data_IF_820397760642
#
_entry.id   IF_820397760642
#
_cell.length_a   1.000
_cell.length_b   1.000
_cell.length_c   1.000
_cell.angle_alpha   90.00
_cell.angle_beta   90.00
_cell.angle_gamma   90.00
#
_symmetry.space_group_name_H-M   'P 1'
#
loop_
_entity.id
_entity.type
_entity.pdbx_description
1 polymer ?
#
# COMPACT_ATOMS: atom_id res chain seq x y z
N UNK A 1 -20.17 0.01 6.51
CA UNK A 1 -20.40 0.63 5.09
C UNK A 1 -21.94 -0.11 5.14
N UNK A 2 -22.36 1.19 4.46
CA UNK A 2 -24.02 1.15 4.10
C UNK A 2 -23.97 1.67 2.69
N UNK A 3 -24.82 1.59 1.49
CA UNK A 3 -25.06 1.95 0.18
C UNK A 3 -24.78 3.47 0.64
N UNK A 4 -25.23 4.55 1.81
CA UNK A 4 -25.85 5.81 2.16
C UNK A 4 -24.97 6.21 2.97
N UNK A 5 -23.62 5.26 3.27
CA UNK A 5 -22.95 5.57 4.18
C UNK A 5 -21.79 6.36 4.14
N UNK A 6 -20.85 7.12 4.89
CA UNK A 6 -19.80 7.96 4.89
C UNK A 6 -18.98 7.53 4.29
N UNK A 7 -18.07 7.92 3.44
CA UNK A 7 -16.91 7.36 2.55
C UNK A 7 -16.24 9.18 2.35
N UNK A 8 -15.00 9.24 2.87
CA UNK A 8 -14.57 8.06 3.71
C UNK A 8 -15.29 7.85 5.53
N UNK A 9 -15.12 6.91 5.85
CA UNK A 9 -15.92 6.52 6.96
C UNK A 9 -14.77 6.90 8.11
N UNK A 10 -14.99 7.45 9.23
CA UNK A 10 -13.88 7.35 10.10
C UNK A 10 -14.14 6.21 11.62
N UNK A 11 -13.17 5.46 11.18
CA UNK A 11 -13.18 3.90 11.98
C UNK A 11 -12.32 4.34 13.48
N UNK A 12 -11.44 5.34 13.39
CA UNK A 12 -11.18 5.41 15.06
C UNK A 12 -10.69 6.74 14.93
N UNK A 13 -11.21 7.10 16.65
CA UNK A 13 -10.49 8.82 16.78
C UNK A 13 -9.30 9.16 17.55
N UNK A 14 -8.41 9.86 17.05
CA UNK A 14 -7.41 10.22 18.12
C UNK A 14 -8.04 9.99 19.73
N UNK A 15 -7.37 9.14 20.45
CA UNK A 15 -7.54 9.21 22.01
C UNK A 15 -7.03 11.24 22.64
N UNK A 16 -7.37 11.51 23.63
CA UNK A 16 -7.52 12.64 24.04
C UNK A 16 -5.92 12.68 24.87
N UNK A 17 -5.43 12.01 24.40
CA UNK A 17 -3.79 12.21 25.62
C UNK A 17 -2.82 12.77 25.09
N UNK A 18 -2.83 13.78 25.59
CA UNK A 18 -0.88 14.61 25.09
C UNK A 18 0.13 13.51 25.34
N UNK A 19 0.17 12.95 23.99
CA UNK A 19 1.47 12.82 23.53
C UNK A 19 2.46 13.55 22.98
N UNK A 20 3.61 13.47 23.66
CA UNK A 20 4.78 14.56 22.67
C UNK A 20 5.04 14.53 21.13
N UNK A 21 4.47 13.21 20.69
CA UNK A 21 4.97 13.02 19.11
C UNK A 21 3.32 13.18 18.50
N UNK A 22 3.14 13.58 17.38
CA UNK A 22 2.56 14.21 16.42
C UNK A 22 2.20 12.66 16.06
N UNK A 23 0.80 12.42 16.30
CA UNK A 23 0.11 10.79 15.73
C UNK A 23 -0.15 11.31 14.32
N UNK A 24 0.10 11.31 12.93
CA UNK A 24 -0.01 11.30 11.97
C UNK A 24 -1.64 10.57 11.72
N UNK A 25 -3.02 11.41 11.07
CA UNK A 25 -4.08 10.49 10.32
C UNK A 25 -3.63 9.57 9.39
N UNK A 26 -4.15 8.32 9.87
CA UNK A 26 -4.19 7.24 8.87
C UNK A 26 -5.34 6.99 7.70
N UNK A 27 -5.49 6.66 6.23
CA UNK A 27 -6.55 6.89 5.39
C UNK A 27 -5.76 5.06 5.25
N UNK A 28 -6.79 4.16 4.80
CA UNK A 28 -6.79 2.74 4.16
C UNK A 28 -7.67 2.84 3.50
N UNK A 29 -7.47 2.30 2.46
CA UNK A 29 -8.17 2.17 0.82
C UNK A 29 -8.42 0.69 1.10
N UNK A 30 -9.75 -0.08 0.77
CA UNK A 30 -10.55 -0.99 0.59
C UNK A 30 -9.25 -1.95 -0.60
N UNK A 31 -9.39 -3.41 -0.12
CA UNK A 31 -8.63 -4.23 -1.00
C UNK A 31 -9.84 -4.25 -2.24
N UNK A 32 -9.09 -5.84 -2.88
CA UNK A 32 -10.18 -6.15 -4.63
C UNK A 32 -11.71 -6.76 -4.32
N UNK A 33 -11.75 -7.15 -2.68
CA UNK A 33 -13.13 -7.53 -2.60
C UNK A 33 -14.01 -6.17 -2.05
N UNK A 34 -13.66 -5.15 -2.08
CA UNK A 34 -14.07 -3.33 -2.09
C UNK A 34 -14.67 -3.18 -1.18
N UNK A 35 -14.60 -3.97 0.27
CA UNK A 35 -15.07 -3.75 1.37
C UNK A 35 -14.38 -3.19 2.52
N UNK A 36 -14.50 -2.53 3.86
CA UNK A 36 -13.51 -2.27 4.89
C UNK A 36 -13.87 -2.80 6.17
N UNK A 37 -14.23 -4.29 5.68
CA UNK A 37 -14.96 -5.20 6.82
C UNK A 37 -13.60 -5.65 7.93
N UNK A 38 -12.54 -6.06 6.83
CA UNK A 38 -11.40 -6.45 7.50
C UNK A 38 -10.74 -5.45 8.39
N UNK A 39 -10.79 -4.17 8.30
CA UNK A 39 -10.04 -3.00 9.24
C UNK A 39 -10.55 -2.65 10.65
N UNK A 40 -12.04 -3.46 10.48
CA UNK A 40 -12.84 -2.69 11.33
C UNK A 40 -12.57 -4.25 12.94
N UNK A 41 -11.90 -5.04 12.59
CA UNK A 41 -10.85 -5.86 12.86
C UNK A 41 -10.05 -5.81 14.19
N UNK A 42 -9.19 -4.70 13.42
CA UNK A 42 -8.34 -4.10 14.46
C UNK A 42 -8.17 -3.53 15.84
N UNK A 43 -7.39 -3.28 16.22
CA UNK A 43 -7.19 -3.03 17.84
C UNK A 43 -6.96 -1.58 17.44
N UNK A 44 -6.54 -0.65 18.98
CA UNK A 44 -6.60 0.57 18.41
C UNK A 44 -5.45 1.14 18.11
N UNK A 45 -5.35 2.10 16.87
CA UNK A 45 -4.31 2.75 16.39
C UNK A 45 -3.54 3.58 17.18
N UNK A 46 -4.14 4.31 17.85
CA UNK A 46 -4.20 5.40 18.55
C UNK A 46 -3.83 6.86 17.55
N UNK A 47 -4.74 6.72 16.73
CA UNK A 47 -4.64 7.69 15.68
C UNK A 47 -6.01 8.05 15.06
N UNK A 48 -6.50 9.25 14.81
CA UNK A 48 -7.34 9.54 13.15
C UNK A 48 -7.29 8.45 12.41
N UNK A 49 -8.43 7.29 12.21
CA UNK A 49 -8.43 5.93 11.04
C UNK A 49 -9.39 6.24 10.62
N UNK A 50 -8.98 6.49 9.21
CA UNK A 50 -10.46 6.74 7.79
C UNK A 50 -9.99 5.43 7.08
N UNK A 51 -10.81 5.05 6.61
CA UNK A 51 -11.23 3.94 6.01
C UNK A 51 -12.49 4.35 4.94
N UNK A 52 -11.72 4.00 3.60
CA UNK A 52 -12.20 4.10 2.20
C UNK A 52 -13.38 2.96 1.73
N UNK A 53 -14.61 2.41 1.48
CA UNK A 53 -15.01 1.69 0.74
C UNK A 53 -14.97 1.87 -0.50
N UNK A 54 -15.31 0.81 -1.49
CA UNK A 54 -15.43 0.88 -3.24
C UNK A 54 -17.18 1.75 -3.16
N UNK A 55 -17.23 2.95 -3.51
CA UNK A 55 -18.73 3.35 -3.91
C UNK A 55 -19.86 2.87 -4.58
N UNK A 56 -18.93 1.76 -5.86
CA UNK A 56 -19.37 0.78 -6.61
C UNK A 56 -20.09 -0.08 -6.28
N UNK A 57 -19.30 -0.37 -4.83
CA UNK A 57 -19.78 -2.06 -4.32
C UNK A 57 -21.33 -2.54 -4.50
N UNK A 58 -22.08 -1.31 -4.08
CA UNK A 58 -23.48 -1.72 -4.09
C UNK A 58 -24.42 -1.67 -5.28
N UNK A 59 -23.95 -0.94 -6.22
CA UNK A 59 -24.43 -0.52 -7.67
C UNK A 59 -23.61 -1.87 -8.69
N UNK A 60 -22.33 -2.37 -8.44
CA UNK A 60 -21.79 -2.96 -9.39
C UNK A 60 -20.89 -2.09 -11.05
N UNK A 61 -20.88 -0.93 -10.24
CA UNK A 61 -20.93 -0.35 -12.11
C UNK A 61 -19.35 -0.09 -11.90
N UNK A 62 -19.10 -0.23 -13.20
CA UNK A 62 -17.73 -0.03 -13.63
C UNK A 62 -17.10 1.36 -13.49
N UNK A 63 -15.92 0.95 -13.48
CA UNK A 63 -14.95 2.28 -13.43
C UNK A 63 -14.24 2.68 -14.74
N UNK A 64 -14.92 3.32 -15.65
CA UNK A 64 -14.95 3.26 -16.88
C UNK A 64 -13.56 4.31 -17.58
N UNK A 65 -12.69 4.70 -16.98
CA UNK A 65 -11.35 5.54 -17.12
C UNK A 65 -10.35 4.52 -15.99
N UNK A 66 -11.16 3.77 -15.50
CA UNK A 66 -9.90 2.16 -14.98
C UNK A 66 -9.64 2.75 -13.80
N UNK A 67 -8.56 2.31 -13.16
CA UNK A 67 -8.09 2.14 -11.85
C UNK A 67 -7.57 3.93 -11.50
N UNK A 68 -7.38 4.75 -12.39
CA UNK A 68 -7.36 6.33 -12.26
C UNK A 68 -8.19 6.69 -12.05
N UNK A 69 -9.29 6.57 -12.34
CA UNK A 69 -10.85 6.85 -12.23
C UNK A 69 -10.81 6.89 -10.43
N UNK A 70 -10.87 5.39 -10.07
CA UNK A 70 -11.12 5.39 -8.78
C UNK A 70 -10.07 5.86 -8.15
N UNK A 71 -8.93 6.27 -8.20
CA UNK A 71 -7.98 6.94 -7.31
C UNK A 71 -8.13 8.24 -7.21
N UNK A 72 -8.63 8.93 -8.70
CA UNK A 72 -8.93 10.26 -8.43
C UNK A 72 -10.24 10.70 -7.97
N UNK A 73 -11.17 9.61 -7.79
CA UNK A 73 -12.43 9.72 -7.32
C UNK A 73 -12.37 10.06 -5.69
N UNK A 74 -11.43 8.45 -5.17
CA UNK A 74 -11.00 8.59 -3.65
C UNK A 74 -10.15 9.62 -2.95
N UNK A 75 -9.70 10.59 -3.93
CA UNK A 75 -8.58 11.65 -3.49
C UNK A 75 -9.42 12.99 -3.46
N UNK A 76 -10.33 12.82 -4.06
CA UNK A 76 -11.70 13.67 -3.87
C UNK A 76 -12.84 13.44 -2.48
N UNK A 77 -12.71 12.13 -2.41
CA UNK A 77 -13.59 11.84 -1.54
C UNK A 77 -12.39 12.23 -0.03
N UNK A 78 -11.60 12.20 0.00
CA UNK A 78 -10.31 12.67 1.19
C UNK A 78 -11.14 13.94 0.90
N UNK A 79 -10.72 14.87 0.04
CA UNK A 79 -10.82 16.27 0.26
C UNK A 79 -12.39 17.29 0.66
N UNK A 80 -13.34 15.92 0.24
CA UNK A 80 -14.52 16.61 0.73
C UNK A 80 -14.59 16.35 2.33
N UNK A 81 -14.12 15.12 2.64
CA UNK A 81 -14.08 14.94 3.82
C UNK A 81 -13.64 15.72 4.46
N UNK A 82 -13.02 17.03 4.36
CA UNK A 82 -11.84 17.72 5.13
C UNK A 82 -10.66 17.41 5.65
N UNK A 83 -10.28 16.05 5.35
CA UNK A 83 -8.65 15.56 5.56
C UNK A 83 -7.71 16.46 4.81
N UNK A 84 -6.92 17.31 5.81
CA UNK A 84 -5.88 17.42 4.85
C UNK A 84 -4.69 17.74 6.01
N UNK A 85 -3.61 18.57 5.66
CA UNK A 85 -2.03 18.54 6.07
C UNK A 85 -1.42 16.73 5.63
N UNK A 86 -0.59 16.65 6.82
CA UNK A 86 -0.09 15.18 6.93
C UNK A 86 -0.40 14.30 6.79
N UNK A 87 -0.55 13.21 6.02
CA UNK A 87 -1.04 11.92 6.52
C UNK A 87 -0.76 10.96 6.38
N UNK A 88 -0.49 9.95 6.88
CA UNK A 88 -0.52 8.52 6.04
C UNK A 88 -1.32 7.41 5.45
N UNK A 89 -1.10 7.23 4.19
CA UNK A 89 -2.31 6.68 3.38
C UNK A 89 -1.51 4.81 2.81
N UNK A 90 -2.79 4.12 3.16
CA UNK A 90 -2.20 3.01 2.82
C UNK A 90 -3.36 2.11 2.75
N UNK A 91 -3.14 0.45 2.35
CA UNK A 91 -4.27 0.02 2.15
C UNK A 91 -3.73 -1.49 1.33
N UNK A 92 -4.61 -2.45 1.92
CA UNK A 92 -4.22 -4.03 1.76
C UNK A 92 -4.73 -4.54 0.06
N UNK A 93 -3.99 -5.12 -0.62
CA UNK A 93 -3.75 -5.96 -1.94
C UNK A 93 -4.04 -4.46 -2.84
N UNK A 94 -4.87 -4.29 -3.69
CA UNK A 94 -5.50 -3.27 -4.40
C UNK A 94 -5.75 -1.83 -3.70
N UNK A 95 -5.14 -2.18 -2.56
CA UNK A 95 -5.70 -0.72 -2.02
C UNK A 95 -4.21 -0.06 -1.77
N UNK A 96 -3.12 -0.66 -1.55
CA UNK A 96 -1.75 -0.46 -1.71
C UNK A 96 -1.39 0.15 -3.17
N UNK A 97 -1.85 -0.29 -4.13
CA UNK A 97 -1.57 0.08 -5.48
C UNK A 97 -2.50 1.79 -5.76
N UNK A 98 -3.79 1.47 -5.23
CA UNK A 98 -4.59 2.68 -5.29
C UNK A 98 -3.79 4.16 -4.20
N UNK A 99 -3.29 3.77 -3.08
CA UNK A 99 -2.83 4.57 -1.98
C UNK A 99 -1.46 5.19 -3.24
N UNK A 100 -0.63 3.81 -3.81
CA UNK A 100 0.49 4.87 -4.67
C UNK A 100 0.10 5.64 -5.57
N UNK A 101 -0.85 5.08 -6.33
CA UNK A 101 -1.75 6.02 -7.30
C UNK A 101 -2.14 7.25 -6.68
N UNK A 102 -2.82 7.54 -5.94
CA UNK A 102 -3.42 8.67 -5.33
C UNK A 102 -2.25 10.10 -5.09
N UNK A 103 -1.20 9.29 -4.01
CA UNK A 103 0.16 10.09 -3.20
C UNK A 103 0.78 10.21 -4.94
N UNK A 104 0.71 9.66 -6.42
CA UNK A 104 1.41 10.21 -7.26
C UNK A 104 0.46 11.28 -7.99
N UNK A 105 -0.69 11.54 -7.78
CA UNK A 105 -1.41 12.40 -8.24
C UNK A 105 -1.13 13.70 -7.39
N UNK A 106 -1.15 13.58 -6.04
CA UNK A 106 -0.89 14.69 -5.33
C UNK A 106 0.50 15.22 -5.60
N UNK A 107 1.57 14.55 -5.78
CA UNK A 107 3.16 15.08 -6.04
C UNK A 107 2.99 15.56 -7.56
N UNK A 108 2.40 15.19 -8.36
CA UNK A 108 2.34 15.97 -9.35
C UNK A 108 1.36 17.45 -9.50
N UNK A 109 0.59 17.31 -8.59
CA UNK A 109 0.00 18.99 -8.21
C UNK A 109 0.91 20.46 -7.88
N UNK A 110 1.54 19.38 -6.95
CA UNK A 110 2.73 20.28 -6.47
C UNK A 110 2.22 21.54 -5.64
N UNK A 111 2.68 22.25 -5.87
CA UNK A 111 2.00 23.98 -4.81
C UNK A 111 0.71 24.40 -5.57
N UNK A 112 0.22 23.66 -6.63
CA UNK A 112 -1.31 23.97 -6.55
C UNK A 112 -2.03 22.86 -6.20
N UNK A 113 -1.99 22.10 -5.58
CA UNK A 113 -2.81 21.20 -4.62
C UNK A 113 -3.48 22.13 -3.49
N UNK A 114 -4.39 22.94 -3.91
CA UNK A 114 -5.67 23.86 -3.10
C UNK A 114 -6.09 23.04 -1.76
N UNK A 115 -6.06 21.70 -1.96
CA UNK A 115 -5.94 21.25 -0.54
C UNK A 115 -4.98 20.70 0.40
N UNK A 116 -3.88 21.22 0.51
CA UNK A 116 -2.62 21.04 1.71
C UNK A 116 -2.66 20.04 2.31
N UNK A 117 -2.99 18.96 1.05
CA UNK A 117 -2.51 17.48 1.60
C UNK A 117 -1.39 17.01 1.16
N UNK A 118 -0.34 16.77 2.52
CA UNK A 118 0.94 15.88 1.53
C UNK A 118 0.86 14.28 2.47
N UNK A 119 1.30 13.45 1.84
CA UNK A 119 1.49 11.51 1.75
C UNK A 119 2.66 11.41 2.37
N UNK A 120 3.04 11.81 4.04
CA UNK A 120 4.04 11.62 4.48
C UNK A 120 4.91 9.86 3.94
N UNK A 121 3.99 8.95 4.20
CA UNK A 121 4.35 7.43 3.81
C UNK A 121 3.20 7.07 3.72
N UNK A 122 3.99 5.92 2.88
CA UNK A 122 2.72 4.36 2.38
C UNK A 122 2.80 3.64 3.40
N UNK A 123 1.70 3.14 4.09
CA UNK A 123 1.53 2.12 4.75
C UNK A 123 0.76 0.87 3.48
N UNK A 124 1.56 -0.28 3.12
CA UNK A 124 1.28 -1.19 1.90
C UNK A 124 1.42 -2.73 2.64
N UNK A 125 -0.21 -3.41 2.68
CA UNK A 125 -0.20 -4.06 3.41
C UNK A 125 -0.77 -5.40 2.45
N UNK A 126 0.25 -6.34 2.52
CA UNK A 126 0.46 -7.48 1.73
C UNK A 126 0.37 -7.45 0.66
N UNK A 127 1.13 -6.21 -0.04
CA UNK A 127 0.62 -6.00 -1.86
C UNK A 127 1.92 -6.05 -2.15
N UNK A 128 1.78 -7.42 -3.23
CA UNK A 128 3.19 -7.55 -3.85
C UNK A 128 2.55 -6.77 -5.09
N UNK A 129 3.82 -7.04 -5.78
CA UNK A 129 4.19 -6.22 -7.36
C UNK A 129 3.63 -6.94 -8.16
N UNK A 130 2.78 -5.62 -9.03
CA UNK A 130 2.56 -6.85 -10.14
C UNK A 130 2.43 -5.80 -11.38
N UNK A 131 2.54 -6.85 -12.35
CA UNK A 131 2.62 -6.34 -13.95
C UNK A 131 1.30 -6.45 -14.54
N UNK A 132 0.80 -5.69 -15.95
CA UNK A 132 -0.90 -6.29 -16.21
C UNK A 132 -0.41 -7.31 -17.07
N UNK A 133 -1.14 -7.84 -17.28
CA UNK A 133 -1.57 -9.47 -17.31
C UNK A 133 -1.95 -9.68 -18.71
N UNK A 134 -1.79 -9.12 -19.45
CA UNK A 134 -3.25 -8.87 -21.10
C UNK A 134 -2.72 -9.97 -21.84
N UNK A 135 -1.05 -10.21 -21.65
CA UNK A 135 -0.68 -10.95 -22.68
C UNK A 135 0.17 -12.38 -22.19
N UNK A 136 0.69 -12.35 -21.17
CA UNK A 136 1.88 -13.01 -20.70
C UNK A 136 1.76 -13.64 -19.08
N UNK A 137 0.58 -13.87 -18.58
CA UNK A 137 1.03 -14.12 -17.36
C UNK A 137 1.76 -15.71 -17.01
N UNK A 138 2.75 -15.98 -16.21
CA UNK A 138 2.61 -17.28 -15.56
C UNK A 138 1.33 -18.44 -15.36
N UNK A 139 1.58 -19.15 -15.30
CA UNK A 139 0.13 -19.97 -14.85
C UNK A 139 0.15 -20.06 -13.25
N UNK A 140 -0.86 -19.25 -12.66
CA UNK A 140 -1.70 -19.22 -11.50
C UNK A 140 -2.86 -20.22 -11.09
N UNK A 141 -2.67 -20.38 -10.20
CA UNK A 141 -3.76 -21.34 -9.39
C UNK A 141 -4.83 -20.32 -8.73
N UNK A 142 -6.21 -20.86 -8.67
CA UNK A 142 -7.32 -19.75 -8.10
C UNK A 142 -7.30 -20.29 -6.41
N UNK A 143 -7.26 -19.10 -5.95
CA UNK A 143 -7.40 -18.92 -4.74
C UNK A 143 -8.59 -19.99 -3.77
N UNK A 144 -8.17 -20.85 -2.56
CA UNK A 144 -9.60 -21.43 -2.17
C UNK A 144 -10.08 -20.28 -1.27
N UNK A 145 -11.04 -19.50 -1.29
CA UNK A 145 -11.78 -18.85 -0.34
C UNK A 145 -12.87 -19.27 0.05
N UNK A 146 -13.13 -19.96 1.19
CA UNK A 146 -14.31 -20.35 1.48
C UNK A 146 -15.49 -19.27 1.82
N UNK A 147 -16.66 -19.54 1.73
CA UNK A 147 -17.96 -18.55 2.16
C UNK A 147 -17.78 -16.89 1.30
N UNK A 148 -17.12 -16.91 -0.01
CA UNK A 148 -17.42 -15.50 -0.39
C UNK A 148 -18.87 -14.94 -0.46
N UNK A 149 -18.97 -13.73 -0.06
CA UNK A 149 -20.30 -13.35 -0.77
C UNK A 149 -20.25 -13.06 -2.09
N UNK A 150 -21.40 -13.69 -2.72
CA UNK A 150 -21.46 -13.01 -3.91
C UNK A 150 -21.46 -11.65 -5.07
N UNK A 151 -21.43 -10.81 -4.19
CA UNK A 151 -20.96 -9.13 -4.41
C UNK A 151 -19.97 -9.35 -4.02
N UNK A 152 -19.14 -9.73 -3.12
CA UNK A 152 -17.26 -9.45 -2.97
C UNK A 152 -17.01 -10.54 -4.35
N UNK A 153 -17.27 -11.05 -4.62
CA UNK A 153 -16.47 -12.29 -5.63
C UNK A 153 -17.23 -11.60 -7.11
N UNK A 154 -17.80 -11.14 -7.59
CA UNK A 154 -18.50 -9.89 -8.23
C UNK A 154 -17.03 -9.05 -8.38
N UNK A 155 -16.66 -8.48 -7.00
CA UNK A 155 -15.82 -6.88 -7.15
C UNK A 155 -14.74 -7.43 -7.41
N UNK A 156 -14.18 -8.74 -6.82
CA UNK A 156 -12.56 -9.01 -7.23
C UNK A 156 -12.49 -9.83 -8.71
N UNK A 157 -13.58 -10.45 -9.30
CA UNK A 157 -13.68 -10.22 -10.80
C UNK A 157 -13.20 -8.99 -11.56
N UNK A 158 -14.10 -7.79 -11.10
CA UNK A 158 -14.22 -6.83 -11.50
C UNK A 158 -12.45 -6.09 -11.44
N UNK A 159 -12.39 -5.90 -9.99
CA UNK A 159 -10.77 -5.72 -9.92
C UNK A 159 -9.70 -6.87 -10.76
N UNK A 160 -9.96 -7.48 -11.22
CA UNK A 160 -8.88 -8.66 -11.93
C UNK A 160 -8.96 -7.94 -13.60
N UNK A 161 -10.42 -7.24 -13.94
CA UNK A 161 -10.61 -7.05 -15.03
C UNK A 161 -9.67 -5.31 -15.49
N UNK A 162 -9.57 -4.92 -14.03
CA UNK A 162 -8.88 -3.52 -14.04
C UNK A 162 -7.40 -3.63 -14.22
N UNK A 163 -7.03 -4.52 -13.19
CA UNK A 163 -5.82 -4.98 -13.60
C UNK A 163 -5.06 -5.53 -14.13
N UNK A 164 -5.95 -5.97 -15.19
CA UNK A 164 -5.85 -6.78 -16.79
C UNK A 164 -4.64 -6.02 -17.18
N UNK A 165 -4.61 -4.42 -17.74
CA UNK A 165 -4.64 -3.90 -18.27
C UNK A 165 -3.85 -2.68 -17.95
N UNK A 166 -3.89 -2.19 -16.54
CA UNK A 166 -3.82 -0.81 -15.37
C UNK A 166 -2.37 -1.12 -15.49
N UNK A 167 -1.03 -0.32 -15.34
CA UNK A 167 -0.03 -0.02 -15.02
C UNK A 167 0.37 0.70 -14.00
N UNK A 168 0.91 0.08 -12.99
CA UNK A 168 1.59 1.09 -11.80
C UNK A 168 1.91 2.52 -12.44
N UNK A 169 1.86 3.44 -11.52
CA UNK A 169 2.18 4.92 -11.58
C UNK A 169 3.75 4.79 -12.15
N UNK A 170 4.23 5.15 -12.90
CA UNK A 170 5.79 5.55 -12.20
C UNK A 170 5.99 6.70 -12.19
N UNK A 171 7.37 6.98 -11.08
CA UNK A 171 7.85 8.12 -10.42
C UNK A 171 9.25 8.51 -11.33
N UNK A 172 9.92 9.49 -11.45
CA UNK A 172 10.99 9.68 -11.74
C UNK A 172 12.34 9.63 -10.97
N UNK A 173 12.09 9.78 -9.54
CA UNK A 173 12.90 9.49 -8.65
C UNK A 173 12.65 8.09 -7.45
N UNK A 174 13.83 7.48 -6.85
CA UNK A 174 13.57 6.25 -5.77
C UNK A 174 12.85 7.09 -5.10
N UNK A 175 12.28 6.94 -3.28
CA UNK A 175 11.91 7.71 -2.44
C UNK A 175 13.37 8.73 -1.57
N UNK A 176 12.98 9.30 -1.32
CA UNK A 176 13.96 10.58 -1.01
C UNK A 176 15.01 10.68 -1.79
N UNK A 177 14.78 10.61 -3.02
CA UNK A 177 15.92 11.26 -4.20
C UNK A 177 17.11 10.15 -4.47
N UNK A 178 16.99 8.43 -3.97
CA UNK A 178 18.26 7.87 -3.46
C UNK A 178 18.44 7.67 -2.57
N UNK A 179 18.62 8.74 -1.41
CA UNK A 179 19.54 8.64 -0.89
C UNK A 179 19.21 8.16 0.83
N UNK A 180 20.14 7.83 1.65
CA UNK A 180 20.16 7.05 2.96
C UNK A 180 19.09 7.50 3.70
N UNK A 181 18.57 6.59 4.22
CA UNK A 181 17.20 6.98 4.94
C UNK A 181 17.53 6.85 6.57
N UNK A 182 17.58 7.72 7.56
CA UNK A 182 17.68 7.14 8.91
C UNK A 182 16.31 7.11 9.55
N UNK A 183 16.11 5.84 10.27
CA UNK A 183 14.74 5.83 10.57
C UNK A 183 14.77 5.03 12.38
N UNK A 184 13.60 5.10 13.20
CA UNK A 184 13.83 4.44 14.44
C UNK A 184 13.23 3.43 14.95
N UNK A 185 13.32 2.31 14.50
CA UNK A 185 12.99 1.21 15.47
C UNK A 185 13.41 0.39 16.59
N UNK A 186 12.80 -0.19 17.11
CA UNK A 186 12.89 -1.26 18.23
C UNK A 186 13.45 -0.34 19.11
N UNK A 187 13.53 1.19 19.51
CA UNK A 187 14.24 2.03 20.44
C UNK A 187 15.19 2.25 19.77
N UNK A 188 16.00 1.69 18.68
CA UNK A 188 17.16 2.34 18.11
C UNK A 188 17.27 2.49 16.80
N UNK A 189 18.32 3.52 15.97
CA UNK A 189 18.33 4.53 15.36
C UNK A 189 18.80 3.23 14.37
N UNK A 190 18.81 3.48 13.00
CA UNK A 190 18.84 2.61 11.64
C UNK A 190 19.04 3.28 10.30
N UNK A 191 20.32 3.54 9.99
CA UNK A 191 20.90 3.51 8.16
C UNK A 191 20.54 2.77 7.09
N UNK A 192 19.52 3.05 6.00
CA UNK A 192 19.05 1.88 5.26
C UNK A 192 19.62 2.82 3.86
N UNK A 193 20.20 1.74 3.94
CA UNK A 193 21.19 2.47 2.45
C UNK A 193 19.87 2.40 1.37
N UNK A 194 20.77 3.10 0.27
CA UNK A 194 19.90 2.98 -1.18
C UNK A 194 19.45 1.38 -1.72
N UNK A 195 18.56 0.78 -2.27
CA UNK A 195 18.05 -0.35 -2.48
C UNK A 195 18.43 -1.47 -1.34
N UNK A 196 17.98 -1.30 -0.32
CA UNK A 196 17.66 -1.74 1.23
C UNK A 196 16.60 -1.40 1.91
N UNK A 197 16.07 -2.18 2.73
CA UNK A 197 14.82 -1.84 3.44
C UNK A 197 15.83 -2.46 4.95
N UNK A 198 14.97 -1.77 6.27
CA UNK A 198 15.18 -2.38 7.53
C UNK A 198 13.65 -3.03 7.83
N UNK A 199 14.38 -4.60 8.19
CA UNK A 199 13.62 -5.54 7.99
C UNK A 199 13.22 -6.78 9.36
N UNK A 200 11.88 -6.45 10.01
CA UNK A 200 11.69 -7.22 11.10
C UNK A 200 11.37 -8.93 11.06
N UNK A 201 11.85 -9.85 11.17
CA UNK A 201 10.82 -11.12 10.94
C UNK A 201 10.57 -11.82 11.56
N UNK A 202 9.50 -12.65 12.14
CA UNK A 202 8.47 -13.05 12.83
C UNK A 202 8.86 -12.89 14.13
N UNK A 203 10.60 -13.95 14.49
CA UNK A 203 10.69 -14.07 15.54
C UNK A 203 12.17 -14.07 15.81
N UNK A 204 12.88 -12.28 15.66
CA UNK A 204 14.24 -12.49 15.38
C UNK A 204 14.10 -10.54 15.19
N UNK A 205 14.78 -10.28 15.79
CA UNK A 205 15.71 -8.68 15.75
C UNK A 205 15.50 -8.04 14.60
N UNK A 206 15.30 -6.56 14.73
CA UNK A 206 15.43 -5.43 13.41
C UNK A 206 16.69 -5.76 12.42
N UNK A 207 16.86 -5.64 11.35
CA UNK A 207 18.17 -6.29 10.59
C UNK A 207 17.58 -5.66 8.82
N UNK A 208 18.93 -4.73 8.81
CA UNK A 208 19.03 -4.24 7.23
C UNK A 208 19.06 -5.14 6.59
N UNK A 209 18.44 -5.04 5.69
CA UNK A 209 18.74 -6.40 4.17
C UNK A 209 18.78 -5.33 2.93
N UNK A 210 19.34 -6.26 2.02
CA UNK A 210 19.16 -5.58 0.43
C UNK A 210 18.14 -5.72 0.05
N UNK A 211 16.78 -4.84 -1.19
CA UNK A 211 15.72 -5.33 -1.09
C UNK A 211 15.63 -5.57 -2.88
N UNK A 212 16.84 -5.73 -3.60
CA UNK A 212 17.47 -6.08 -4.78
C UNK A 212 18.20 -7.31 -5.05
N UNK A 213 17.81 -8.46 -5.90
CA UNK A 213 18.93 -8.68 -6.59
C UNK A 213 19.48 -8.48 -7.74
N UNK A 214 20.64 -8.09 -8.04
CA UNK A 214 21.20 -7.70 -9.33
C UNK A 214 20.72 -7.79 -10.31
N UNK A 215 20.15 -6.69 -10.91
CA UNK A 215 19.83 -6.88 -12.47
C UNK A 215 20.61 -7.39 -12.89
N UNK A 216 19.90 -8.92 -13.63
CA UNK A 216 20.25 -9.61 -14.88
C UNK A 216 20.27 -8.62 -16.01
N UNK A 217 21.54 -8.57 -16.75
CA UNK A 217 21.76 -7.59 -17.95
C UNK A 217 21.01 -7.76 -19.13
N UNK A 218 19.59 -8.25 -19.12
CA UNK A 218 18.89 -8.71 -20.39
C UNK A 218 17.38 -8.25 -20.04
N UNK A 219 17.44 -6.67 -19.98
CA UNK A 219 15.65 -6.41 -19.99
C UNK A 219 15.53 -5.54 -21.84
N UNK A 220 15.01 -6.62 -22.65
CA UNK A 220 13.99 -6.05 -23.55
C UNK A 220 13.54 -5.14 -23.41
N UNK A 221 13.17 -3.49 -23.71
CA UNK A 221 11.47 -2.82 -23.47
C UNK A 221 11.80 -1.48 -22.78
N UNK A 222 12.83 -1.26 -21.95
CA UNK A 222 12.86 0.27 -21.76
C UNK A 222 13.45 0.94 -22.84
N UNK A 223 12.47 1.04 -23.83
CA UNK A 223 12.55 2.43 -24.80
C UNK A 223 11.36 2.35 -25.37
N UNK A 224 10.01 3.25 -24.95
CA UNK A 224 8.70 3.16 -25.75
C UNK A 224 8.97 4.98 -25.60
N UNK A 225 8.69 4.54 -27.20
CA UNK A 225 9.04 6.23 -28.39
C UNK A 225 8.05 7.49 -27.44
N UNK A 226 8.79 8.57 -27.69
CA UNK A 226 8.56 10.08 -27.31
C UNK A 226 7.51 10.72 -28.15
N UNK A 227 6.53 11.21 -27.80
CA UNK A 227 5.49 12.09 -28.79
C UNK A 227 4.33 12.36 -27.55
N UNK A 228 4.30 13.03 -26.34
CA UNK A 228 3.72 14.26 -26.37
C UNK A 228 4.74 15.47 -25.37
N UNK A 229 5.19 16.31 -26.10
CA UNK A 229 6.45 17.17 -25.59
C UNK A 229 5.79 18.76 -24.99
N UNK A 230 4.51 18.70 -23.47
CA UNK A 230 4.67 19.53 -22.90
C UNK A 230 4.36 19.00 -21.22
N UNK A 231 4.02 18.06 -21.08
CA UNK A 231 3.29 17.22 -19.75
C UNK A 231 4.69 16.34 -18.89
N UNK A 232 6.05 16.10 -19.71
CA UNK A 232 7.21 15.14 -19.73
C UNK A 232 8.06 16.25 -18.57
N UNK A 233 8.33 17.34 -18.99
CA UNK A 233 9.22 18.14 -17.87
C UNK A 233 9.34 18.09 -16.31
N UNK A 234 7.56 17.65 -15.76
CA UNK A 234 7.11 17.78 -14.55
C UNK A 234 7.67 16.30 -14.04
N UNK A 235 7.82 15.04 -14.95
CA UNK A 235 7.56 14.03 -14.41
C UNK A 235 9.12 13.07 -14.20
N UNK A 236 10.11 13.93 -14.80
CA UNK A 236 11.52 14.02 -14.39
C UNK A 236 12.09 14.23 -12.52
N UNK A 237 11.16 14.17 -12.01
CA UNK A 237 11.52 14.79 -10.23
C UNK A 237 10.90 14.12 -9.52
N UNK A 238 9.99 13.80 -9.73
CA UNK A 238 8.31 12.87 -8.37
C UNK A 238 9.60 12.30 -7.86
N UNK A 239 9.42 12.04 -6.49
CA UNK A 239 9.55 10.72 -5.45
C UNK A 239 8.21 10.67 -4.80
N UNK A 240 8.37 8.56 -4.99
CA UNK A 240 7.32 8.36 -4.12
C UNK A 240 7.48 8.58 -2.30
N UNK A 241 6.92 8.87 -1.83
CA UNK A 241 6.96 8.54 -0.16
C UNK A 241 7.27 7.85 0.05
N UNK A 242 8.05 7.20 1.14
CA UNK A 242 8.45 6.03 1.72
C UNK A 242 7.62 4.97 2.19
N UNK A 243 7.69 3.98 1.80
CA UNK A 243 6.76 2.70 1.82
C UNK A 243 7.36 2.04 2.88
N UNK A 244 6.58 1.39 3.72
CA UNK A 244 6.15 0.16 4.66
C UNK A 244 5.58 -0.37 4.45
N UNK A 245 5.68 -1.85 4.39
CA UNK A 245 5.21 -3.32 3.96
C UNK A 245 5.20 -3.74 5.01
N UNK A 246 3.68 -4.30 5.44
CA UNK A 246 3.39 -5.37 6.12
C UNK A 246 3.14 -6.64 5.36
N UNK A 247 4.32 -7.50 5.32
CA UNK A 247 4.71 -9.00 4.38
C UNK A 247 3.61 -9.70 5.17
N UNK A 248 2.80 -10.98 4.62
CA UNK A 248 2.66 -12.29 4.89
C UNK A 248 3.59 -12.99 4.32
N UNK A 249 3.81 -13.88 5.23
CA UNK A 249 5.07 -15.43 4.85
C UNK A 249 4.15 -16.45 4.97
N UNK A 250 3.16 -16.58 5.11
CA UNK A 250 1.55 -17.45 4.42
C UNK A 250 1.45 -17.90 2.99
N UNK A 251 1.40 -18.93 2.50
CA UNK A 251 1.35 -18.98 1.23
C UNK A 251 -0.46 -19.31 1.43
N UNK A 252 -0.87 -18.46 0.21
CA UNK A 252 -2.76 -18.77 0.05
C UNK A 252 -3.17 -20.34 -0.40
N UNK A 253 -3.54 -21.17 0.12
CA UNK A 253 -4.31 -22.08 -0.44
C UNK A 253 -5.19 -22.28 -1.63
N UNK A 254 -4.66 -23.09 -2.57
CA UNK A 254 -5.33 -23.11 -3.58
C UNK A 254 -6.22 -23.89 -4.24
N UNK A 255 -7.18 -24.24 -5.25
CA UNK A 255 -8.37 -24.78 -5.15
C UNK A 255 -7.56 -25.97 -6.01
N UNK A 256 -6.65 -26.39 -6.70
CA UNK A 256 -5.86 -27.20 -7.23
C UNK A 256 -5.24 -27.87 -6.54
N UNK A 257 -5.03 -27.89 -5.55
CA UNK A 257 -3.80 -28.48 -4.41
C UNK A 257 -2.89 -28.15 -5.18
N UNK A 258 -2.40 -26.83 -5.21
CA UNK A 258 -1.15 -25.48 -5.86
C UNK A 258 -0.54 -26.43 -6.29
N UNK A 259 -1.00 -26.89 -7.74
CA UNK A 259 0.23 -27.02 -8.72
C UNK A 259 0.83 -25.95 -9.59
N UNK A 260 0.09 -24.88 -9.34
CA UNK A 260 0.98 -23.40 -9.66
C UNK A 260 0.90 -22.19 -7.90
N UNK A 261 1.65 -21.62 -7.92
CA UNK A 261 0.98 -20.50 -6.88
C UNK A 261 -0.11 -19.44 -6.98
N UNK A 262 -0.91 -19.27 -6.12
CA UNK A 262 -1.62 -18.27 -6.63
C UNK A 262 -1.28 -17.15 -6.93
N UNK A 263 -1.74 -16.30 -7.63
CA UNK A 263 -1.23 -14.94 -8.10
C UNK A 263 -0.69 -13.99 -7.22
N UNK A 264 -1.32 -13.50 -5.92
CA UNK A 264 -0.50 -13.01 -5.01
C UNK A 264 0.62 -13.64 -4.44
N UNK A 265 1.19 -14.94 -4.73
CA UNK A 265 1.89 -15.40 -4.22
C UNK A 265 3.19 -15.73 -4.80
N UNK A 266 3.03 -15.32 -6.25
CA UNK A 266 4.27 -15.05 -7.35
C UNK A 266 5.67 -14.50 -6.50
N UNK A 267 5.88 -13.15 -5.97
CA UNK A 267 6.75 -13.03 -4.83
C UNK A 267 6.77 -13.07 -3.74
N UNK A 268 6.20 -14.34 -3.34
CA UNK A 268 6.08 -14.54 -1.47
C UNK A 268 7.60 -14.87 -0.60
N UNK A 269 8.45 -15.20 -1.68
CA UNK A 269 9.69 -15.41 -1.36
C UNK A 269 10.78 -14.35 -1.03
N UNK A 270 10.54 -13.41 -2.00
CA UNK A 270 11.15 -11.82 -2.06
C UNK A 270 10.70 -10.77 -0.61
N UNK A 271 11.89 -10.21 -0.51
CA UNK A 271 11.74 -9.12 1.03
C UNK A 271 11.05 -8.30 0.75
N UNK A 272 10.50 -7.58 -0.74
CA UNK A 272 9.82 -6.91 -0.94
C UNK A 272 8.69 -7.22 -1.91
N UNK A 273 7.94 -8.25 -1.27
CA UNK A 273 7.06 -8.74 -2.50
C UNK A 273 7.57 -8.70 -4.66
N UNK A 274 8.05 -8.76 -4.47
CA UNK A 274 8.78 -7.96 -6.43
C UNK A 274 8.90 -7.05 -6.30
N UNK A 275 8.69 -6.14 -5.18
CA UNK A 275 8.67 -4.42 -5.45
C UNK A 275 10.22 -4.54 -5.35
N UNK A 276 11.18 -4.73 -5.71
CA UNK A 276 12.77 -5.04 -6.01
C UNK A 276 13.02 -4.83 -7.63
N UNK A 277 11.95 -5.51 -8.36
CA UNK A 277 12.60 -6.21 -9.31
C UNK A 277 11.98 -5.08 -10.54
N UNK A 278 12.31 -3.69 -10.36
CA UNK A 278 12.72 -2.09 -11.52
C UNK A 278 11.45 -1.84 -11.02
N UNK A 279 10.99 -1.53 -10.02
CA UNK A 279 10.15 -0.17 -9.72
C UNK A 279 10.61 0.45 -8.63
N UNK A 280 10.16 1.51 -8.79
CA UNK A 280 11.31 2.78 -7.72
C UNK A 280 11.45 2.30 -6.17
N UNK A 281 12.45 2.74 -5.65
CA UNK A 281 12.51 1.70 -4.48
C UNK A 281 11.93 2.96 -3.17
N UNK A 282 10.82 2.52 -2.85
CA UNK A 282 9.94 3.13 -1.92
C UNK A 282 9.79 2.52 -0.67
N UNK A 283 9.65 1.19 -0.63
CA UNK A 283 9.88 0.48 0.60
C UNK A 283 11.10 0.09 0.96
N UNK A 284 11.13 1.03 2.65
CA UNK A 284 12.05 0.94 3.11
C UNK A 284 12.26 0.53 4.46
N UNK A 285 10.63 -0.18 5.17
CA UNK A 285 10.88 -0.84 6.23
C UNK A 285 10.30 -2.33 5.81
N UNK A 286 10.05 -3.00 6.02
CA UNK A 286 9.48 -4.90 5.52
C UNK A 286 9.13 -5.35 7.39
N UNK A 287 8.19 -5.23 7.74
CA UNK A 287 7.99 -6.74 8.89
C UNK A 287 6.96 -7.44 8.52
N UNK A 288 7.19 -9.12 8.93
CA UNK A 288 6.22 -9.86 8.26
C UNK A 288 5.19 -10.34 9.67
N UNK A 289 4.17 -10.92 8.89
CA UNK A 289 3.13 -11.38 9.47
C UNK A 289 2.87 -13.00 9.40
N UNK A 290 2.40 -13.38 10.18
CA UNK A 290 2.20 -14.74 10.21
C UNK A 290 1.48 -15.14 9.02
N UNK A 291 0.49 -14.61 8.25
CA UNK A 291 -0.88 -14.68 8.24
C UNK A 291 -0.56 -15.12 6.44
N UNK A 292 -1.27 -15.26 5.86
CA UNK A 292 -1.70 -15.61 4.57
C UNK A 292 -2.11 -14.21 3.63
N UNK A 293 -2.39 -14.18 2.62
CA UNK A 293 -2.76 -13.11 1.90
C UNK A 293 -4.39 -12.54 2.58
N UNK A 294 -5.06 -13.72 1.92
CA UNK A 294 -6.74 -13.64 2.59
C UNK A 294 -7.37 -13.88 4.29
N UNK A 295 -6.04 -13.84 4.90
CA UNK A 295 -6.33 -14.28 6.69
C UNK A 295 -5.48 -13.19 7.10
N UNK A 296 -5.19 -11.90 6.80
CA UNK A 296 -4.64 -10.84 7.50
C UNK A 296 -5.28 -10.66 8.53
N UNK A 297 -6.44 -10.10 8.19
CA UNK A 297 -8.00 -9.63 8.65
C UNK A 297 -8.77 -10.88 8.97
N UNK A 298 -8.85 -11.95 9.62
CA UNK A 298 -9.87 -12.79 9.83
C UNK A 298 -9.95 -12.29 10.78
N UNK A 299 -11.26 -11.90 11.43
CA UNK A 299 -12.22 -11.56 12.81
C UNK A 299 -12.00 -12.83 13.73
N UNK A 300 -12.32 -13.49 13.06
CA UNK A 300 -12.17 -15.01 13.99
C UNK A 300 -10.68 -15.64 14.55
N UNK A 301 -9.77 -14.98 14.13
CA UNK A 301 -8.46 -15.00 14.52
C UNK A 301 -7.90 -14.06 15.36
N UNK A 302 -8.25 -14.04 16.78
CA UNK A 302 -8.11 -13.30 17.55
C UNK A 302 -6.46 -12.32 17.69
N UNK A 303 -5.67 -13.54 17.75
CA UNK A 303 -4.41 -13.25 18.23
C UNK A 303 -3.66 -12.83 16.86
N UNK A 304 -3.52 -13.52 15.87
CA UNK A 304 -3.02 -13.03 14.35
C UNK A 304 -3.94 -11.48 14.42
N UNK A 305 -5.04 -10.99 14.83
CA UNK A 305 -5.28 -9.26 14.65
C UNK A 305 -4.48 -8.90 15.83
N UNK A 306 -4.28 -9.18 17.18
CA UNK A 306 -3.41 -8.58 17.90
C UNK A 306 -2.17 -8.55 17.26
N UNK A 307 -1.51 -9.39 16.71
CA UNK A 307 -0.40 -9.25 15.97
C UNK A 307 -0.54 -8.28 14.85
N UNK A 308 -1.29 -8.03 13.79
CA UNK A 308 -1.18 -7.64 12.42
C UNK A 308 -1.45 -5.92 13.34
N UNK A 309 -2.52 -6.47 14.38
CA UNK A 309 -2.29 -4.60 14.80
C UNK A 309 -0.95 -3.94 15.56
N UNK A 310 -0.28 -4.89 16.45
CA UNK A 310 0.91 -4.56 16.66
C UNK A 310 2.39 -4.03 15.87
N UNK A 311 1.92 -4.97 14.64
CA UNK A 311 2.66 -4.65 13.81
C UNK A 311 2.20 -2.86 13.17
N UNK A 312 0.81 -2.75 12.60
CA UNK A 312 1.06 -1.49 12.09
C UNK A 312 0.83 -0.22 13.10
N UNK A 313 0.70 -0.33 14.60
CA UNK A 313 0.80 0.38 15.34
C UNK A 313 3.00 0.54 14.96
N UNK A 314 3.71 0.02 15.04
CA UNK A 314 5.12 -0.41 15.17
C UNK A 314 5.21 0.56 14.02
N UNK A 315 4.70 0.10 12.69
CA UNK A 315 5.00 0.93 11.42
C UNK A 315 4.88 2.07 11.37
N UNK A 316 3.51 2.75 12.27
CA UNK A 316 3.42 4.11 12.58
C UNK A 316 3.96 4.57 12.93
N UNK A 317 4.71 4.36 14.55
CA UNK A 317 5.43 4.68 15.47
C UNK A 317 6.43 5.27 14.27
N UNK A 318 7.01 5.02 13.72
CA UNK A 318 8.02 4.60 12.74
C UNK A 318 7.91 6.50 11.55
N UNK A 319 6.92 6.15 10.89
CA UNK A 319 6.42 7.82 10.27
C UNK A 319 6.38 8.98 11.29
N UNK A 320 5.29 8.30 12.58
CA UNK A 320 5.28 10.03 13.96
C UNK A 320 6.76 9.94 13.89
N UNK A 321 7.80 9.06 14.45
CA UNK A 321 8.95 9.11 14.72
C UNK A 321 10.30 10.21 13.20
N UNK A 322 9.89 9.97 12.26
CA UNK A 322 10.62 10.40 11.29
C UNK A 322 10.15 11.81 10.85
N UNK A 323 8.89 12.40 11.01
CA UNK A 323 7.98 13.68 10.93
C UNK A 323 8.86 14.43 11.69
N UNK A 324 8.39 14.37 13.16
CA UNK A 324 9.30 14.59 14.02
C UNK A 324 11.09 15.23 13.79
N UNK A 325 12.18 14.65 13.63
CA UNK A 325 13.10 14.75 12.80
C UNK A 325 13.66 15.54 11.47
N UNK A 326 12.25 15.84 10.87
CA UNK A 326 12.13 16.62 9.82
C UNK A 326 11.54 17.43 10.22
N UNK A 327 11.05 17.92 10.98
CA UNK A 327 10.51 19.85 12.20
C UNK A 327 11.81 20.29 12.62
N UNK A 328 12.38 19.35 13.41
CA UNK A 328 13.51 19.52 14.15
C UNK A 328 14.88 20.17 13.19
N UNK A 329 14.59 19.98 11.88
CA UNK A 329 16.09 20.90 11.24
C UNK A 329 15.39 21.76 10.41
N UNK A 330 14.56 22.47 10.62
CA UNK A 330 14.39 23.70 9.92
C UNK A 330 14.41 24.97 11.62
#
# INVERSE_FOLDING_TARGET
MTPDGPNPELMQKKPRVKKNIPALPLVLIHDGGGTTAGFWSLGKLQRDVWVIHNPKFWSGASWQRGMDEMALHYLSLIRARGISGRIVLGGWSLGGFLSLAIARMIAALGKQDEGSLEISGLLIIDSPYFEPWYEQSPPVSQPLLPDMLPKVKQTYEKCDDLLSSWSLPRWGWDAMGGEPVTLRAGGNKHIIPHRAALYKPLDSDWVVKKTAEEPTTDRPGARIDMEDDRAEHDVEKLSPPMGILIRCVGRTPALDQGHHPCRVDLYRDSLTLGWGQGYEDYIKVVMDATNTHYTIFDRNNRSQIKHVTSLLNQALDIFDQRELGSMASI
#
